data_IF_137797369404
#
_entry.id   IF_137797369404
#
_cell.length_a   1.000
_cell.length_b   1.000
_cell.length_c   1.000
_cell.angle_alpha   90.00
_cell.angle_beta   90.00
_cell.angle_gamma   90.00
#
_symmetry.space_group_name_H-M   'P 1'
#
loop_
_entity.id
_entity.type
_entity.pdbx_description
1 polymer ?
#
# COMPACT_ATOMS: atom_id res chain seq x y z
N UNK A 1 -10.57 54.66 -12.16
CA UNK A 1 -10.12 53.80 -12.46
C UNK A 1 -8.88 53.08 -11.35
N UNK A 2 -8.74 52.03 -11.47
CA UNK A 2 -7.61 51.05 -10.74
C UNK A 2 -8.23 50.74 -9.21
N UNK A 3 -9.52 49.76 -9.04
CA UNK A 3 -9.75 48.69 -8.09
C UNK A 3 -10.53 47.18 -8.42
N UNK A 4 -10.01 47.02 -10.16
CA UNK A 4 -10.42 45.79 -10.12
C UNK A 4 -8.86 44.59 -10.48
N UNK A 5 -7.94 45.46 -10.59
CA UNK A 5 -6.66 44.86 -11.33
C UNK A 5 -5.68 43.71 -10.14
N UNK A 6 -6.27 43.88 -9.20
CA UNK A 6 -5.80 43.20 -8.06
C UNK A 6 -5.97 41.44 -7.26
N UNK A 7 -7.29 41.41 -7.80
CA UNK A 7 -7.65 40.07 -7.49
C UNK A 7 -7.55 38.85 -8.35
N UNK A 8 -7.41 39.06 -9.52
CA UNK A 8 -7.00 37.77 -10.21
C UNK A 8 -5.55 37.12 -10.50
N UNK A 9 -4.82 37.79 -9.41
CA UNK A 9 -3.59 36.74 -9.15
C UNK A 9 -3.30 35.85 -7.80
N UNK A 10 -4.07 35.70 -7.32
CA UNK A 10 -4.69 35.24 -5.63
C UNK A 10 -5.46 33.80 -5.89
N UNK A 11 -6.67 33.36 -7.01
CA UNK A 11 -7.27 32.17 -7.14
C UNK A 11 -7.03 31.23 -7.59
N UNK A 12 -5.72 31.40 -9.11
CA UNK A 12 -5.26 30.60 -9.73
C UNK A 12 -3.96 29.58 -9.28
N UNK A 13 -3.40 29.99 -7.62
CA UNK A 13 -2.72 28.56 -6.59
C UNK A 13 -3.49 27.91 -5.97
N UNK A 14 -4.70 27.71 -6.01
CA UNK A 14 -5.11 26.26 -5.30
C UNK A 14 -5.98 25.26 -5.88
N UNK A 15 -5.51 24.98 -7.31
CA UNK A 15 -6.56 24.11 -8.60
C UNK A 15 -5.54 22.96 -8.36
N UNK A 16 -4.07 23.24 -8.04
CA UNK A 16 -3.05 22.30 -8.92
C UNK A 16 -2.89 21.20 -7.38
N UNK A 17 -3.54 21.07 -6.42
CA UNK A 17 -3.38 20.53 -5.17
C UNK A 17 -4.11 19.03 -5.02
N UNK A 18 -4.95 18.92 -6.05
CA UNK A 18 -6.01 17.55 -5.93
C UNK A 18 -6.18 16.15 -7.12
N UNK A 19 -4.51 15.73 -7.05
CA UNK A 19 -4.03 15.01 -7.22
C UNK A 19 -2.99 13.89 -6.87
N UNK A 20 -3.71 14.12 -5.57
CA UNK A 20 -2.54 12.64 -4.97
C UNK A 20 -3.58 11.44 -4.25
N UNK A 21 -4.44 11.31 -4.98
CA UNK A 21 -5.45 10.38 -4.72
C UNK A 21 -5.93 9.22 -5.61
N UNK A 22 -5.89 9.74 -6.82
CA UNK A 22 -6.33 8.75 -7.64
C UNK A 22 -5.84 7.52 -7.83
N UNK A 23 -4.97 6.90 -7.22
CA UNK A 23 -4.48 5.31 -7.26
C UNK A 23 -4.10 5.25 -5.75
N UNK A 24 -5.26 4.06 -5.19
CA UNK A 24 -4.97 3.42 -4.11
C UNK A 24 -3.78 2.96 -4.23
N UNK A 25 -3.21 2.83 -2.65
CA UNK A 25 -1.54 1.85 -2.58
C UNK A 25 -1.40 0.81 -2.99
N UNK A 26 -2.45 0.01 -3.48
CA UNK A 26 -2.51 -1.37 -3.75
C UNK A 26 -2.54 -1.65 -5.13
N UNK A 27 -2.99 -0.80 -6.03
CA UNK A 27 -2.92 -0.81 -7.08
C UNK A 27 -1.72 -1.21 -8.33
N UNK A 28 -0.93 -0.61 -7.85
CA UNK A 28 0.50 -1.47 -8.62
C UNK A 28 0.74 -2.50 -8.24
N UNK A 29 0.39 -4.08 -7.10
CA UNK A 29 0.98 -4.97 -7.02
C UNK A 29 0.41 -5.79 -8.10
N UNK A 30 -1.07 -5.59 -8.63
CA UNK A 30 -2.03 -6.48 -9.55
C UNK A 30 -0.79 -6.45 -10.97
N UNK A 31 -0.34 -4.85 -11.37
CA UNK A 31 -0.13 -4.79 -12.38
C UNK A 31 1.27 -4.74 -12.69
N UNK A 32 1.72 -5.50 -14.02
CA UNK A 32 3.30 -5.59 -13.96
C UNK A 32 3.52 -3.95 -14.34
N UNK A 33 4.70 -4.08 -13.35
CA UNK A 33 5.91 -3.21 -14.24
C UNK A 33 7.63 -3.47 -14.21
N UNK A 34 8.00 -2.72 -15.09
CA UNK A 34 9.63 -3.00 -15.16
C UNK A 34 10.60 -2.31 -13.25
N UNK A 35 9.79 -1.89 -12.77
CA UNK A 35 10.13 -0.96 -11.51
C UNK A 35 8.84 -0.81 -10.76
N UNK A 36 8.72 -0.73 -9.78
CA UNK A 36 8.01 -0.50 -9.07
C UNK A 36 8.44 0.14 -8.01
N UNK A 37 7.13 1.57 -7.45
CA UNK A 37 7.49 2.80 -6.76
C UNK A 37 6.94 2.45 -5.23
N UNK A 38 7.55 3.14 -4.23
CA UNK A 38 7.34 3.24 -2.85
C UNK A 38 5.73 3.77 -3.21
N UNK A 39 4.35 3.60 -2.65
CA UNK A 39 3.07 3.86 -2.87
C UNK A 39 3.45 5.10 -1.90
N UNK A 40 2.22 6.07 -2.14
CA UNK A 40 2.07 6.95 -1.68
C UNK A 40 0.72 6.91 -0.81
N UNK A 41 1.07 7.26 0.66
CA UNK A 41 0.50 7.35 1.81
C UNK A 41 -1.15 8.00 1.25
N UNK A 42 -2.36 7.81 1.47
CA UNK A 42 -3.58 8.41 1.16
C UNK A 42 -3.98 9.26 2.72
N UNK A 43 -3.03 9.51 3.37
CA UNK A 43 -3.41 10.10 4.40
C UNK A 43 -1.99 10.68 5.01
N UNK A 44 -1.73 11.79 5.65
CA UNK A 44 -0.47 12.38 6.73
C UNK A 44 0.33 11.74 7.66
N UNK A 45 0.71 11.81 7.85
CA UNK A 45 2.09 10.61 8.33
C UNK A 45 1.78 11.01 10.02
N UNK A 46 1.04 11.62 10.63
CA UNK A 46 0.50 12.32 11.81
C UNK A 46 -1.67 11.51 11.64
N UNK A 47 -1.80 11.02 10.48
CA UNK A 47 -3.59 10.71 10.66
C UNK A 47 -2.85 9.60 11.28
N UNK A 48 -3.07 8.23 11.64
CA UNK A 48 -3.02 7.70 12.59
C UNK A 48 -2.67 7.73 14.16
N UNK A 49 -2.67 9.02 14.15
CA UNK A 49 -2.55 9.25 15.97
C UNK A 49 -3.86 9.39 16.21
N UNK A 50 -4.37 8.93 17.71
CA UNK A 50 -3.51 8.45 18.17
C UNK A 50 -2.93 7.14 18.43
N UNK A 51 -3.07 6.17 17.73
CA UNK A 51 -3.28 4.64 17.71
C UNK A 51 -1.66 4.30 16.78
N UNK A 52 -1.02 5.15 15.98
CA UNK A 52 -0.22 4.71 15.75
C UNK A 52 1.07 5.83 15.61
N UNK A 53 1.90 6.28 15.66
CA UNK A 53 2.86 7.58 16.47
C UNK A 53 3.29 7.87 14.92
N UNK A 54 3.63 9.25 14.41
CA UNK A 54 4.14 9.73 13.32
C UNK A 54 5.47 9.10 13.25
N UNK A 55 6.23 8.82 14.23
CA UNK A 55 7.80 8.39 13.68
C UNK A 55 8.03 7.07 13.50
N UNK A 56 6.93 6.30 14.23
CA UNK A 56 6.38 5.12 13.94
C UNK A 56 6.32 4.71 12.30
N UNK A 57 5.25 5.37 11.70
CA UNK A 57 4.68 5.50 10.67
C UNK A 57 5.21 6.15 9.39
N UNK A 58 6.12 6.60 9.73
CA UNK A 58 7.32 7.60 9.00
C UNK A 58 8.60 6.13 8.60
N UNK A 59 9.19 5.72 9.69
CA UNK A 59 10.31 4.73 9.69
C UNK A 59 9.62 3.42 9.03
N UNK A 60 7.98 3.08 9.31
CA UNK A 60 7.55 1.97 8.94
C UNK A 60 7.22 2.03 7.44
N UNK A 61 7.34 3.47 6.96
CA UNK A 61 6.97 3.33 5.41
C UNK A 61 8.34 3.94 4.54
N UNK A 62 8.74 4.91 4.92
CA UNK A 62 9.84 5.57 4.18
C UNK A 62 11.45 4.42 4.58
N UNK A 63 11.45 3.69 5.53
CA UNK A 63 12.65 2.51 5.97
C UNK A 63 11.87 1.45 5.38
N UNK A 64 11.16 0.65 6.49
CA UNK A 64 10.71 -0.87 6.19
C UNK A 64 10.35 -0.81 4.89
N UNK A 65 9.51 -0.35 4.53
CA UNK A 65 8.51 -0.67 2.86
C UNK A 65 9.37 -0.23 1.52
N UNK A 66 9.78 0.88 1.79
CA UNK A 66 11.37 1.28 1.18
C UNK A 66 11.96 0.59 0.80
N UNK A 67 12.89 -0.09 1.87
CA UNK A 67 13.52 -1.14 1.71
C UNK A 67 13.41 -2.39 1.03
N UNK A 68 12.18 -3.05 1.22
CA UNK A 68 11.34 -3.96 0.51
C UNK A 68 11.11 -3.63 -1.29
N UNK A 69 11.08 -2.49 -1.65
CA UNK A 69 11.07 -2.04 -2.43
C UNK A 69 11.92 -2.32 -3.33
N UNK A 70 13.07 -1.59 -2.65
CA UNK A 70 14.59 -1.83 -3.70
C UNK A 70 15.11 -2.84 -3.51
N UNK A 71 14.83 -3.77 -2.65
CA UNK A 71 15.48 -5.17 -2.72
C UNK A 71 14.77 -5.93 -3.57
N UNK A 72 13.74 -5.79 -3.48
CA UNK A 72 12.64 -6.78 -4.32
C UNK A 72 12.84 -6.29 -6.08
N UNK A 73 12.77 -4.68 -6.28
CA UNK A 73 13.34 -4.79 -7.63
C UNK A 73 14.48 -4.96 -8.34
N UNK A 74 15.34 -5.01 -7.13
CA UNK A 74 16.81 -5.38 -7.25
C UNK A 74 16.89 -7.14 -8.15
N UNK A 75 15.85 -7.99 -7.04
CA UNK A 75 16.10 -9.30 -7.67
C UNK A 75 15.02 -9.48 -9.19
N UNK A 76 14.48 -8.79 -9.13
CA UNK A 76 13.33 -8.98 -10.53
C UNK A 76 14.25 -8.22 -11.49
N UNK A 77 15.00 -7.42 -11.45
CA UNK A 77 16.05 -6.74 -12.57
C UNK A 77 16.96 -7.87 -12.37
N UNK A 78 17.77 -8.47 -12.17
CA UNK A 78 18.49 -9.77 -12.06
C UNK A 78 17.80 -10.82 -12.66
N UNK A 79 16.92 -11.25 -12.07
CA UNK A 79 16.13 -12.31 -12.90
C UNK A 79 15.92 -12.20 -14.51
N UNK A 80 15.02 -11.06 -14.74
CA UNK A 80 15.08 -10.47 -15.85
C UNK A 80 16.01 -10.67 -16.60
N UNK A 81 17.33 -10.30 -16.50
CA UNK A 81 18.65 -10.24 -17.28
C UNK A 81 18.87 -10.98 -17.26
N UNK A 82 18.83 -12.14 -16.89
CA UNK A 82 19.90 -13.27 -16.54
C UNK A 82 19.36 -14.24 -17.94
N UNK A 83 18.29 -14.07 -18.59
CA UNK A 83 18.28 -14.68 -20.18
C UNK A 83 17.66 -16.40 -19.50
N UNK A 84 17.48 -16.54 -18.37
CA UNK A 84 15.99 -17.32 -17.73
C UNK A 84 14.85 -17.32 -18.11
N UNK A 85 14.84 -17.10 -19.40
CA UNK A 85 12.95 -16.79 -20.04
C UNK A 85 11.61 -17.43 -19.29
N UNK A 86 11.31 -16.67 -18.19
CA UNK A 86 9.91 -17.72 -17.86
C UNK A 86 8.94 -16.08 -18.11
N UNK A 87 7.63 -16.58 -18.56
CA UNK A 87 6.66 -15.92 -18.85
C UNK A 87 6.40 -15.04 -17.62
N UNK A 88 6.21 -15.81 -16.58
CA UNK A 88 6.02 -15.03 -14.95
C UNK A 88 6.96 -14.21 -14.69
N UNK A 89 8.29 -13.71 -15.07
CA UNK A 89 8.97 -12.66 -15.00
C UNK A 89 8.49 -11.55 -15.41
N UNK A 90 7.26 -11.59 -16.37
CA UNK A 90 6.52 -10.57 -17.21
C UNK A 90 5.58 -10.30 -16.59
N UNK A 91 5.11 -10.55 -15.28
CA UNK A 91 3.56 -10.81 -14.46
C UNK A 91 3.85 -9.88 -13.15
N UNK A 92 3.10 -8.94 -13.01
CA UNK A 92 2.80 -8.46 -11.77
C UNK A 92 3.46 -9.14 -10.13
N UNK A 93 3.88 -8.37 -9.12
CA UNK A 93 4.46 -9.26 -8.18
C UNK A 93 3.47 -9.92 -7.38
N UNK A 94 2.52 -9.69 -7.15
CA UNK A 94 1.10 -10.35 -6.96
C UNK A 94 0.93 -11.71 -7.40
N UNK A 95 1.14 -12.25 -9.08
CA UNK A 95 0.93 -12.75 -10.29
C UNK A 95 2.30 -13.92 -9.52
N UNK A 96 3.75 -13.08 -9.27
CA UNK A 96 4.61 -13.91 -9.61
C UNK A 96 4.82 -14.75 -7.28
N UNK A 97 4.16 -14.20 -6.50
CA UNK A 97 4.08 -14.42 -5.10
C UNK A 97 3.29 -15.37 -5.35
N UNK A 98 2.20 -15.84 -6.08
CA UNK A 98 1.37 -16.83 -6.02
C UNK A 98 1.66 -18.23 -6.90
N UNK A 99 2.39 -18.02 -7.65
CA UNK A 99 3.33 -18.87 -8.23
C UNK A 99 4.74 -18.96 -8.15
N UNK A 100 5.25 -18.44 -6.87
CA UNK A 100 6.60 -18.62 -6.04
C UNK A 100 7.40 -19.47 -6.34
N UNK A 101 7.01 -20.88 -5.95
CA UNK A 101 7.73 -21.83 -6.31
C UNK A 101 8.55 -21.91 -7.68
N UNK A 102 7.73 -21.49 -8.76
CA UNK A 102 7.71 -21.23 -10.32
C UNK A 102 9.18 -20.12 -10.47
N UNK A 103 9.36 -19.45 -9.43
CA UNK A 103 10.62 -18.38 -9.37
C UNK A 103 11.89 -19.47 -9.53
N UNK A 104 12.84 -18.82 -10.13
CA UNK A 104 14.23 -19.76 -10.22
C UNK A 104 14.74 -19.76 -8.94
N UNK A 105 14.59 -21.18 -7.74
CA UNK A 105 15.89 -20.97 -6.53
C UNK A 105 16.97 -19.80 -6.50
N UNK A 106 17.59 -19.00 -7.08
CA UNK A 106 18.42 -18.29 -7.48
C UNK A 106 17.80 -16.95 -6.92
N UNK A 107 16.86 -16.55 -7.29
CA UNK A 107 15.79 -15.17 -6.29
C UNK A 107 14.81 -15.72 -5.47
N UNK A 108 14.24 -16.56 -5.77
CA UNK A 108 12.84 -16.95 -5.35
C UNK A 108 12.82 -17.27 -3.94
N UNK A 109 13.77 -16.89 -2.80
CA UNK A 109 14.00 -16.66 -1.66
C UNK A 109 14.04 -14.55 -1.12
N UNK A 110 14.39 -14.37 -2.46
CA UNK A 110 14.37 -12.92 -2.30
C UNK A 110 13.48 -11.84 -2.88
N UNK A 111 12.36 -12.21 -3.98
CA UNK A 111 11.04 -12.13 -4.27
C UNK A 111 10.27 -12.78 -3.19
N UNK A 112 10.48 -13.76 -2.20
CA UNK A 112 9.37 -14.19 -1.39
C UNK A 112 9.41 -13.39 -0.05
N UNK A 113 10.42 -12.46 0.10
CA UNK A 113 10.48 -12.22 1.35
C UNK A 113 10.49 -10.60 0.94
N UNK A 114 11.05 -10.00 -0.22
CA UNK A 114 11.12 -8.92 -0.20
C UNK A 114 9.93 -8.01 -0.66
N UNK A 115 8.99 -8.89 -2.19
CA UNK A 115 7.96 -9.10 -2.99
C UNK A 115 7.07 -9.13 -1.54
N UNK A 116 7.06 -10.35 -1.16
CA UNK A 116 5.51 -10.40 0.29
C UNK A 116 5.62 -8.95 1.12
N UNK A 117 6.94 -8.53 1.51
CA UNK A 117 6.96 -7.08 2.27
C UNK A 117 6.43 -6.54 1.64
N UNK A 118 6.91 -6.06 0.16
CA UNK A 118 6.37 -4.82 -0.33
C UNK A 118 4.61 -5.21 -0.15
N UNK A 119 4.29 -6.10 -0.82
CA UNK A 119 2.45 -6.59 -1.36
C UNK A 119 1.47 -6.13 0.17
N UNK A 120 2.69 -7.16 1.16
CA UNK A 120 2.10 -6.74 3.02
C UNK A 120 2.01 -5.34 2.97
N UNK A 121 2.88 -4.44 2.66
CA UNK A 121 2.97 -3.04 3.32
C UNK A 121 1.85 -2.50 2.66
N UNK A 122 1.18 -2.56 1.20
CA UNK A 122 1.00 -1.89 0.36
C UNK A 122 -0.24 -1.87 1.07
N UNK A 123 -1.06 -3.06 1.34
CA UNK A 123 -2.41 -3.77 1.76
C UNK A 123 -2.68 -3.20 3.38
N UNK A 124 -1.34 -2.85 4.00
CA UNK A 124 -1.59 -2.37 5.48
C UNK A 124 -2.15 -1.32 5.25
N UNK A 125 -1.04 -0.45 4.82
CA UNK A 125 -1.72 1.37 4.54
C UNK A 125 -3.08 1.74 3.98
N UNK A 126 -3.67 0.27 3.00
CA UNK A 126 -4.51 0.61 2.24
C UNK A 126 -5.71 0.69 3.01
N UNK A 127 -5.78 -0.62 4.20
CA UNK A 127 -6.80 -0.94 5.13
C UNK A 127 -6.78 0.23 6.52
N UNK A 128 -6.18 1.11 6.44
CA UNK A 128 -5.94 1.95 7.61
C UNK A 128 -6.94 3.58 6.79
N UNK A 129 -7.02 4.09 7.77
CA UNK A 129 -7.72 5.27 7.80
C UNK A 129 -7.51 6.37 9.03
N UNK A 130 -7.59 7.88 9.05
CA UNK A 130 -7.61 8.93 10.13
C UNK A 130 -8.50 8.39 10.84
N UNK A 131 -8.60 8.17 12.20
CA UNK A 131 -9.93 8.53 13.16
C UNK A 131 -9.17 9.21 14.35
N UNK A 132 -9.09 10.59 14.29
CA UNK A 132 -8.93 11.81 15.51
C UNK A 132 -9.74 11.96 16.65
N UNK A 133 -11.17 11.62 16.52
CA UNK A 133 -12.52 11.71 17.33
C UNK A 133 -12.20 9.89 18.18
N UNK A 134 -11.38 9.10 17.61
CA UNK A 134 -11.02 7.88 18.53
C UNK A 134 -12.69 7.56 18.99
N UNK A 135 -13.60 7.38 17.54
CA UNK A 135 -14.75 6.70 17.71
C UNK A 135 -15.28 5.11 17.45
N UNK A 136 -15.29 4.55 18.08
CA UNK A 136 -15.41 3.39 17.62
C UNK A 136 -16.04 3.22 16.45
N UNK A 137 -15.03 2.26 15.51
CA UNK A 137 -15.76 1.53 14.12
C UNK A 137 -16.38 0.38 14.40
N UNK A 138 -17.53 0.16 13.38
CA UNK A 138 -18.46 -1.04 13.45
C UNK A 138 -17.54 -1.14 11.73
N UNK A 139 -17.50 -2.61 11.36
CA UNK A 139 -17.87 -3.33 10.25
C UNK A 139 -19.19 -2.72 9.73
N UNK A 140 -19.14 -2.98 8.21
CA UNK A 140 -20.92 -2.02 7.62
C UNK A 140 -20.61 -3.09 5.94
N UNK A 141 -22.11 -2.97 5.81
CA UNK A 141 -22.16 -3.72 4.79
C UNK A 141 -21.98 -5.07 4.28
N UNK A 142 -21.72 -5.72 3.36
CA UNK A 142 -21.75 -7.12 3.15
C UNK A 142 -20.26 -7.73 4.11
N UNK A 143 -19.04 -6.91 4.77
CA UNK A 143 -18.09 -7.88 5.53
C UNK A 143 -18.92 -7.98 6.82
N UNK A 144 -19.43 -6.96 7.29
CA UNK A 144 -20.40 -7.29 8.83
C UNK A 144 -21.28 -7.97 8.96
N UNK A 145 -22.21 -8.47 7.74
CA UNK A 145 -23.08 -9.77 7.69
C UNK A 145 -22.01 -11.14 7.73
N UNK A 146 -21.05 -10.82 7.09
CA UNK A 146 -19.80 -12.44 7.08
C UNK A 146 -19.58 -12.71 8.04
N UNK A 147 -18.78 -11.42 8.92
CA UNK A 147 -18.39 -11.31 10.39
C UNK A 147 -19.71 -12.01 11.40
N UNK A 148 -21.09 -11.34 11.11
CA UNK A 148 -21.65 -11.67 11.97
C UNK A 148 -22.03 -13.61 12.07
N UNK A 149 -22.42 -14.23 10.67
CA UNK A 149 -22.26 -15.03 10.28
C UNK A 149 -21.33 -16.34 10.70
N UNK A 150 -19.67 -15.90 10.11
CA UNK A 150 -19.11 -16.74 10.82
C UNK A 150 -18.51 -16.74 12.23
N UNK A 151 -18.06 -15.93 12.94
CA UNK A 151 -17.88 -15.60 14.54
C UNK A 151 -19.16 -15.04 15.13
N UNK A 152 -20.25 -15.23 15.03
CA UNK A 152 -21.89 -14.48 15.79
C UNK A 152 -21.52 -13.36 15.91
N UNK A 153 -20.51 -12.75 16.02
CA UNK A 153 -20.71 -10.98 16.12
C UNK A 153 -19.30 -10.44 16.10
N UNK A 154 -18.80 -8.94 15.86
CA UNK A 154 -17.78 -8.28 15.36
C UNK A 154 -17.14 -8.44 16.59
N UNK A 155 -17.33 -8.27 18.18
CA UNK A 155 -16.62 -8.53 19.68
C UNK A 155 -16.24 -9.85 18.98
N UNK A 156 -16.26 -10.91 18.92
CA UNK A 156 -16.31 -12.61 18.75
C UNK A 156 -14.99 -12.42 17.88
N UNK A 157 -15.34 -12.06 16.81
CA UNK A 157 -14.15 -11.92 15.39
C UNK A 157 -13.03 -11.41 16.30
N UNK A 158 -13.15 -9.96 16.86
CA UNK A 158 -12.03 -8.74 17.76
C UNK A 158 -11.28 -10.37 18.31
N UNK A 159 -12.06 -10.82 19.27
CA UNK A 159 -10.96 -11.89 20.29
C UNK A 159 -10.62 -12.79 19.44
N UNK A 160 -10.74 -13.48 18.70
CA UNK A 160 -10.48 -14.57 17.81
C UNK A 160 -8.99 -13.82 16.93
N UNK A 161 -8.96 -12.96 16.38
CA UNK A 161 -7.98 -12.14 15.96
C UNK A 161 -6.57 -12.23 17.27
N UNK A 162 -7.46 -11.11 17.72
CA UNK A 162 -6.27 -10.53 19.18
C UNK A 162 -5.35 -11.93 19.61
N UNK A 163 -6.06 -13.15 19.79
CA UNK A 163 -5.60 -14.34 20.49
C UNK A 163 -6.03 -14.40 21.98
#
# INVERSE_FOLDING_TARGET
>A
MDAIWTTFLLICSTFFAVDCADHAPYEDIARFKEEYSLPALSYAYDGLEPFVDQATLRVHHLGHHAGYTKKMNTALKAWRASGKKSDLASKSILTILKSIDEVPEEWRLAIKNNGGGYVNHALYWAIMSPNPSKEPRQPTGKIARLIDQTYGNFTQMKKWFDG
#
